data_IF_349053163559
#
_entry.id   IF_349053163559
#
_cell.length_a   1.000
_cell.length_b   1.000
_cell.length_c   1.000
_cell.angle_alpha   90.00
_cell.angle_beta   90.00
_cell.angle_gamma   90.00
#
_symmetry.space_group_name_H-M   'P 1'
#
loop_
_entity.id
_entity.type
_entity.pdbx_description
1 polymer ?
#
# COMPACT_ATOMS: atom_id res chain seq x y z
N UNK A 1 4.02 4.88 5.19
CA UNK A 1 4.04 6.57 5.74
C UNK A 1 4.89 6.98 4.95
N UNK A 2 4.23 8.16 4.11
CA UNK A 2 5.32 9.17 3.16
C UNK A 2 6.23 9.82 4.67
N UNK A 3 7.40 10.36 4.16
CA UNK A 3 8.36 11.40 4.92
C UNK A 3 7.79 12.53 4.98
N UNK A 4 7.96 13.25 6.16
CA UNK A 4 7.53 14.34 6.40
C UNK A 4 8.63 15.45 7.56
N UNK A 5 9.93 16.45 6.62
CA UNK A 5 10.78 16.97 7.99
C UNK A 5 9.39 18.57 8.73
N UNK A 6 8.82 18.92 7.25
CA UNK A 6 8.08 20.44 8.00
C UNK A 6 6.60 20.62 7.54
N UNK A 7 6.02 21.30 8.57
CA UNK A 7 4.21 21.18 8.57
C UNK A 7 3.87 22.37 9.01
N UNK A 8 2.92 22.70 8.35
CA UNK A 8 2.16 24.13 8.79
C UNK A 8 1.29 23.26 10.01
N UNK A 9 0.66 24.61 11.10
CA UNK A 9 0.21 23.72 11.78
C UNK A 9 -1.39 23.70 11.33
N UNK A 10 -1.99 24.59 10.16
CA UNK A 10 -2.86 24.42 9.63
C UNK A 10 -3.40 23.28 8.69
N UNK A 11 -2.62 22.88 8.12
CA UNK A 11 -2.52 21.28 7.35
C UNK A 11 -3.55 20.09 8.43
N UNK A 12 -2.47 20.32 9.78
CA UNK A 12 -2.69 19.13 11.11
C UNK A 12 -3.45 19.22 11.70
N UNK A 13 -4.24 20.23 11.76
CA UNK A 13 -5.32 21.22 12.46
C UNK A 13 -5.24 21.09 13.90
N UNK A 14 -3.70 21.69 14.22
CA UNK A 14 -3.34 21.53 15.79
C UNK A 14 -3.55 23.42 15.94
N UNK A 15 -4.22 23.33 17.24
CA UNK A 15 -3.87 24.94 17.78
C UNK A 15 -2.46 25.47 18.34
N UNK A 16 -2.13 26.44 17.75
CA UNK A 16 -0.58 27.16 18.14
C UNK A 16 -0.47 26.64 19.64
N UNK A 17 -1.42 26.62 21.09
CA UNK A 17 -1.34 26.77 22.22
C UNK A 17 -1.00 25.14 22.37
N UNK A 18 -1.52 24.50 21.80
CA UNK A 18 -1.06 22.78 21.48
C UNK A 18 0.08 22.51 21.16
N UNK A 19 0.22 22.74 19.96
CA UNK A 19 1.87 22.75 19.33
C UNK A 19 2.90 23.44 20.64
N UNK A 20 2.48 24.18 21.20
CA UNK A 20 3.92 25.32 22.11
C UNK A 20 3.72 24.11 23.45
N UNK A 21 2.49 24.09 23.96
CA UNK A 21 2.39 22.53 24.97
C UNK A 21 3.18 21.33 24.86
N UNK A 22 2.94 20.94 23.38
CA UNK A 22 3.92 19.43 22.84
C UNK A 22 5.47 19.96 23.02
N UNK A 23 5.90 21.62 22.92
CA UNK A 23 7.16 22.05 23.19
C UNK A 23 7.74 22.26 21.98
N UNK A 24 6.97 23.05 20.73
CA UNK A 24 7.05 23.62 19.39
C UNK A 24 7.09 25.11 19.82
N UNK A 25 8.19 25.93 20.06
CA UNK A 25 7.92 27.32 20.33
C UNK A 25 8.37 28.41 18.95
N UNK A 26 9.14 27.75 18.34
CA UNK A 26 9.74 28.82 16.80
C UNK A 26 9.29 27.75 15.61
N UNK A 27 9.31 28.53 14.62
CA UNK A 27 9.27 27.83 13.13
C UNK A 27 10.51 28.01 12.79
N UNK A 28 10.95 27.12 11.98
CA UNK A 28 12.17 26.84 10.97
C UNK A 28 12.98 27.61 10.76
N UNK A 29 12.61 29.21 10.63
CA UNK A 29 13.75 30.41 10.50
C UNK A 29 14.09 30.88 12.24
N UNK A 30 13.82 30.07 12.92
CA UNK A 30 14.09 30.59 14.37
C UNK A 30 12.71 31.68 15.01
N UNK A 31 11.99 31.93 13.85
CA UNK A 31 10.57 32.86 14.50
C UNK A 31 10.01 32.25 15.61
N UNK A 32 9.38 33.45 16.96
CA UNK A 32 8.34 32.53 17.79
C UNK A 32 7.28 32.27 17.02
N UNK A 33 6.95 31.12 17.05
CA UNK A 33 5.20 30.25 16.81
C UNK A 33 4.14 31.01 17.31
N UNK A 34 3.89 32.07 16.57
CA UNK A 34 2.24 33.11 16.15
C UNK A 34 1.67 32.76 15.48
N UNK A 35 1.42 31.89 14.35
CA UNK A 35 0.27 31.99 13.38
C UNK A 35 0.70 30.27 12.73
N UNK A 36 -0.60 30.62 12.80
CA UNK A 36 -0.86 29.12 11.76
C UNK A 36 -0.25 28.89 10.81
N UNK A 37 0.12 29.55 9.97
CA UNK A 37 0.74 29.69 8.55
C UNK A 37 2.13 29.80 8.46
N UNK A 38 3.11 29.84 9.91
CA UNK A 38 4.19 29.48 9.83
C UNK A 38 4.57 27.92 9.64
N UNK A 39 5.61 27.68 8.92
CA UNK A 39 6.01 26.47 8.60
C UNK A 39 7.31 26.06 9.55
N UNK A 40 6.83 24.69 10.09
CA UNK A 40 7.24 24.33 11.57
C UNK A 40 8.43 23.06 11.47
N UNK A 41 9.48 23.21 11.80
CA UNK A 41 9.96 21.64 12.17
C UNK A 41 9.56 20.52 12.95
N UNK A 42 9.36 19.13 12.06
CA UNK A 42 8.82 18.20 12.62
C UNK A 42 9.82 17.89 13.44
N UNK A 43 9.44 17.43 14.74
CA UNK A 43 10.21 16.45 15.81
C UNK A 43 10.39 14.94 14.98
N UNK A 44 11.97 14.15 15.51
CA UNK A 44 11.81 13.26 15.12
C UNK A 44 10.97 11.92 15.15
N UNK A 45 10.37 11.71 16.26
CA UNK A 45 9.70 11.00 17.11
C UNK A 45 7.76 11.49 16.94
N UNK A 46 7.43 12.64 15.86
CA UNK A 46 6.31 12.76 16.22
C UNK A 46 5.49 12.08 14.80
N UNK A 47 4.17 11.97 14.69
CA UNK A 47 3.67 11.55 14.05
C UNK A 47 2.51 12.21 13.37
N UNK A 48 1.77 12.22 12.40
CA UNK A 48 0.62 13.19 11.97
C UNK A 48 -0.13 11.67 11.23
N UNK A 49 -1.50 11.21 11.88
CA UNK A 49 -2.42 10.47 11.10
C UNK A 49 -3.55 11.13 10.29
N UNK A 50 -3.51 9.95 9.40
CA UNK A 50 -4.92 10.61 8.71
C UNK A 50 -6.24 10.35 9.27
N UNK A 51 -7.57 11.16 8.86
CA UNK A 51 -8.75 10.79 9.60
C UNK A 51 -8.96 10.05 9.42
N UNK A 52 -9.33 8.86 8.78
CA UNK A 52 -10.34 7.65 8.93
C UNK A 52 -9.44 6.66 9.82
N UNK A 53 -7.91 6.61 10.48
CA UNK A 53 -6.95 5.93 11.26
C UNK A 53 -6.81 6.84 12.66
N UNK A 54 -7.15 7.79 12.15
CA UNK A 54 -7.80 8.79 13.95
C UNK A 54 -9.21 8.64 14.57
N UNK A 55 -9.90 8.39 13.51
CA UNK A 55 -11.48 7.57 14.31
C UNK A 55 -11.28 6.19 14.54
N UNK A 56 -10.52 5.34 14.05
CA UNK A 56 -10.07 4.23 14.54
C UNK A 56 -9.70 3.99 15.93
N UNK A 57 -8.61 4.69 15.78
CA UNK A 57 -7.58 5.01 17.11
C UNK A 57 -8.59 5.97 18.57
N UNK A 58 -9.75 6.65 17.83
CA UNK A 58 -10.33 6.97 19.26
C UNK A 58 -11.27 6.28 19.22
N UNK A 59 -11.42 4.95 18.63
CA UNK A 59 -12.44 3.75 18.91
C UNK A 59 -11.66 3.01 20.30
N UNK A 60 -10.50 2.75 19.84
CA UNK A 60 -9.97 1.52 20.62
C UNK A 60 -9.12 3.17 21.72
N UNK A 61 -9.11 3.78 21.84
CA UNK A 61 -8.86 4.77 23.17
C UNK A 61 -10.16 4.45 24.21
N UNK A 62 -11.37 4.28 23.48
CA UNK A 62 -13.07 4.52 24.61
C UNK A 62 -12.77 2.84 25.08
N UNK A 63 -12.29 2.12 24.13
CA UNK A 63 -12.14 0.90 24.47
C UNK A 63 -11.35 0.41 25.27
N UNK A 64 -9.75 1.01 25.71
CA UNK A 64 -8.77 0.98 26.77
C UNK A 64 -9.10 1.64 28.03
N UNK A 65 -10.19 3.13 27.96
CA UNK A 65 -10.93 3.59 29.10
C UNK A 65 -11.82 2.32 29.64
N UNK A 66 -12.97 2.27 28.69
CA UNK A 66 -13.94 1.27 29.27
C UNK A 66 -13.03 -0.25 30.21
N UNK A 67 -11.69 -0.98 29.40
CA UNK A 67 -11.46 -2.01 29.73
C UNK A 67 -10.88 -1.34 31.08
N UNK A 68 -9.92 -0.52 31.52
CA UNK A 68 -9.39 -0.04 32.32
C UNK A 68 -10.70 0.26 33.83
N UNK A 69 -11.87 1.35 33.58
CA UNK A 69 -12.66 0.92 34.60
C UNK A 69 -13.46 -0.26 34.96
N UNK A 70 -14.08 -0.88 33.42
CA UNK A 70 -15.16 -2.22 33.58
C UNK A 70 -13.96 -3.56 34.15
N UNK A 71 -12.85 -3.95 34.03
CA UNK A 71 -12.21 -4.72 34.54
C UNK A 71 -11.11 -4.28 35.10
N UNK A 72 -10.43 -4.08 35.04
CA UNK A 72 -9.24 -3.40 35.97
C UNK A 72 -9.28 -2.86 37.28
N UNK A 73 -10.46 -2.24 37.12
CA UNK A 73 -11.24 -0.78 38.67
C UNK A 73 -9.99 0.15 38.39
N UNK A 74 -9.84 0.15 37.58
CA UNK A 74 -8.78 1.80 37.62
C UNK A 74 -9.58 3.26 36.42
N UNK A 75 -9.45 4.06 36.82
CA UNK A 75 -9.75 5.11 36.76
C UNK A 75 -9.46 5.29 34.69
N UNK A 76 -10.11 5.91 34.13
CA UNK A 76 -10.05 5.99 32.74
C UNK A 76 -8.49 6.92 32.05
N UNK A 77 -7.81 6.84 31.43
CA UNK A 77 -6.58 7.41 30.73
C UNK A 77 -6.88 8.27 29.86
N UNK A 78 -7.37 7.89 28.72
CA UNK A 78 -7.37 8.62 27.68
C UNK A 78 -8.59 10.24 27.76
N UNK A 79 -9.93 9.69 28.37
CA UNK A 79 -11.20 10.21 28.29
C UNK A 79 -11.07 10.96 26.74
N UNK A 80 -10.81 10.37 26.08
CA UNK A 80 -11.25 11.01 24.57
C UNK A 80 -12.19 10.85 24.17
N UNK A 81 -13.31 12.33 24.15
CA UNK A 81 -14.23 12.73 23.06
C UNK A 81 -14.46 12.29 21.67
N UNK A 82 -13.04 13.02 21.26
CA UNK A 82 -13.28 13.58 20.00
C UNK A 82 -11.82 13.34 19.71
N UNK A 83 -11.06 13.28 17.98
CA UNK A 83 -9.64 12.48 17.95
C UNK A 83 -8.56 13.76 18.40
N UNK A 84 -9.09 15.02 18.37
CA UNK A 84 -8.42 16.15 18.95
C UNK A 84 -7.62 15.95 20.33
N UNK A 85 -8.25 15.29 21.12
CA UNK A 85 -8.21 14.68 22.56
C UNK A 85 -7.24 14.38 22.88
N UNK A 86 -6.96 13.24 21.41
CA UNK A 86 -5.65 12.63 21.43
C UNK A 86 -4.57 13.01 20.56
N UNK A 87 -4.17 14.39 20.97
CA UNK A 87 -2.73 15.04 20.36
C UNK A 87 -2.34 14.68 21.50
N UNK A 88 -0.94 14.42 21.77
CA UNK A 88 0.40 14.25 22.41
C UNK A 88 0.35 12.84 23.27
N UNK A 89 -0.63 12.09 22.59
CA UNK A 89 -0.58 10.92 23.40
C UNK A 89 0.27 9.74 22.47
N UNK A 90 0.74 8.83 22.74
CA UNK A 90 1.97 8.12 22.22
C UNK A 90 1.23 6.71 21.96
N UNK A 91 2.33 6.69 20.85
CA UNK A 91 2.07 5.29 19.47
C UNK A 91 3.05 4.52 19.20
N UNK A 92 2.88 3.16 19.39
CA UNK A 92 3.88 2.64 18.82
C UNK A 92 3.36 2.02 17.11
N UNK A 93 4.78 2.55 16.35
CA UNK A 93 4.59 2.19 15.37
C UNK A 93 5.18 1.08 14.77
N UNK A 94 4.77 0.06 13.93
CA UNK A 94 5.49 -1.17 13.65
C UNK A 94 5.22 -1.15 12.13
N UNK A 95 6.50 -2.07 12.06
CA UNK A 95 6.42 -2.97 10.56
C UNK A 95 6.08 -4.00 10.59
N UNK A 96 5.30 -4.65 8.97
CA UNK A 96 4.99 -6.19 9.11
C UNK A 96 6.80 -6.30 8.78
N UNK A 97 7.02 -7.47 8.87
CA UNK A 97 8.14 -8.25 9.07
C UNK A 97 9.49 -8.00 10.17
N UNK A 98 9.04 -7.43 11.52
CA UNK A 98 9.73 -6.29 12.23
C UNK A 98 8.94 -7.16 13.51
N UNK A 99 10.04 -6.99 14.94
CA UNK A 99 9.59 -6.91 16.21
C UNK A 99 9.91 -6.10 17.16
N UNK A 100 10.16 -4.80 16.44
CA UNK A 100 10.58 -3.81 17.39
C UNK A 100 9.67 -2.88 17.09
N UNK A 101 9.11 -2.19 18.39
CA UNK A 101 7.95 -1.20 17.98
C UNK A 101 8.85 0.14 18.39
N UNK A 102 8.50 1.09 17.71
CA UNK A 102 9.23 2.65 17.63
C UNK A 102 7.77 3.50 18.55
N UNK A 103 8.19 4.18 19.63
CA UNK A 103 7.79 5.11 19.96
C UNK A 103 7.38 5.98 19.30
N UNK A 104 6.13 7.01 19.02
CA UNK A 104 5.32 8.17 18.32
C UNK A 104 4.64 8.68 19.11
N UNK A 105 4.87 10.03 18.86
CA UNK A 105 3.33 10.91 19.26
C UNK A 105 2.90 11.66 18.67
N UNK A 106 1.53 11.29 18.94
CA UNK A 106 0.66 12.27 17.90
C UNK A 106 0.48 13.66 17.67
N UNK A 107 0.64 14.36 16.87
CA UNK A 107 1.20 15.90 16.58
C UNK A 107 -0.25 16.88 15.77
N UNK A 108 -0.95 15.38 15.39
CA UNK A 108 -2.14 15.99 14.65
C UNK A 108 -2.87 15.38 13.71
N UNK A 109 -3.36 15.74 12.28
CA UNK A 109 -4.82 14.95 11.54
C UNK A 109 -4.36 15.45 10.53
N UNK A 110 -4.66 14.75 9.00
CA UNK A 110 -4.58 14.75 7.88
C UNK A 110 -5.86 14.52 7.50
N UNK A 111 -6.35 15.38 6.28
CA UNK A 111 -7.39 14.58 5.26
C UNK A 111 -6.76 13.78 4.29
N UNK A 112 -5.40 13.83 4.28
CA UNK A 112 -4.91 12.30 3.12
C UNK A 112 -5.29 11.00 3.38
N UNK A 113 -5.23 9.86 2.78
CA UNK A 113 -5.16 8.79 3.23
C UNK A 113 -4.05 7.91 3.65
N UNK A 114 -3.05 8.54 3.97
CA UNK A 114 -1.85 8.42 4.31
C UNK A 114 -1.66 8.96 5.84
N UNK A 115 -0.75 8.33 6.51
CA UNK A 115 0.14 9.04 7.94
C UNK A 115 1.18 9.31 6.99
N UNK A 116 1.56 10.52 7.92
CA UNK A 116 3.48 11.17 7.86
C UNK A 116 3.82 11.38 8.88
N UNK A 117 5.23 11.06 8.91
CA UNK A 117 5.74 10.84 10.15
C UNK A 117 7.40 11.27 9.74
N UNK A 118 8.04 11.78 10.32
CA UNK A 118 9.59 11.95 10.23
C UNK A 118 10.41 10.80 9.78
N UNK A 119 11.11 11.28 8.34
CA UNK A 119 12.14 10.63 8.19
C UNK A 119 12.68 9.23 8.95
N UNK A 120 13.37 10.09 10.26
CA UNK A 120 13.93 9.13 11.23
C UNK A 120 13.16 7.78 12.04
N UNK A 121 11.88 8.19 11.82
CA UNK A 121 11.10 7.21 12.77
C UNK A 121 10.74 6.05 11.64
N UNK A 122 10.70 6.70 10.33
CA UNK A 122 10.19 6.00 9.29
C UNK A 122 11.39 4.81 9.06
N UNK A 123 12.74 4.99 8.79
CA UNK A 123 13.79 4.15 8.57
C UNK A 123 14.53 3.48 9.83
N UNK A 124 13.85 3.99 11.39
CA UNK A 124 14.37 3.27 12.24
C UNK A 124 13.56 1.91 12.04
N UNK A 125 12.15 1.85 11.62
CA UNK A 125 11.58 0.63 11.72
C UNK A 125 11.69 -0.25 10.19
N UNK A 126 12.89 0.00 9.92
CA UNK A 126 13.64 -0.95 8.72
C UNK A 126 12.69 -0.64 7.42
N UNK A 127 12.54 0.17 7.08
CA UNK A 127 11.13 0.57 6.10
C UNK A 127 11.84 2.08 4.93
N UNK A 128 11.43 1.13 3.86
CA UNK A 128 12.00 1.86 2.69
C UNK A 128 10.67 3.46 2.48
N UNK A 129 11.10 4.42 1.80
CA UNK A 129 9.57 5.41 1.54
C UNK A 129 9.40 4.96 0.29
N UNK A 130 8.71 3.63 -0.18
CA UNK A 130 8.65 3.40 -1.47
C UNK A 130 7.72 2.44 -1.78
N UNK A 131 6.57 2.95 -1.26
CA UNK A 131 5.11 2.28 -1.19
C UNK A 131 4.72 1.19 0.41
N UNK A 132 5.85 1.64 1.51
CA UNK A 132 5.46 0.33 2.13
C UNK A 132 4.47 0.98 3.35
N UNK A 133 3.94 -0.29 4.22
CA UNK A 133 2.29 0.17 4.77
C UNK A 133 2.92 -0.17 6.36
N UNK A 134 2.24 0.37 7.32
CA UNK A 134 2.88 0.82 8.38
C UNK A 134 1.76 0.71 9.16
N UNK A 135 1.81 -0.33 10.77
CA UNK A 135 1.12 -0.42 11.65
C UNK A 135 1.10 0.48 13.02
N UNK A 136 0.35 1.09 13.23
CA UNK A 136 0.01 2.29 14.30
C UNK A 136 -0.65 1.59 15.38
N UNK A 137 -0.11 1.83 16.55
CA UNK A 137 -1.02 0.83 17.93
C UNK A 137 -1.13 2.18 19.31
N UNK A 138 -1.64 2.19 20.12
CA UNK A 138 -2.29 2.97 21.17
C UNK A 138 -0.90 2.26 21.93
N UNK A 139 -0.26 3.35 22.54
CA UNK A 139 0.92 2.96 23.45
C UNK A 139 0.23 2.40 24.88
N UNK A 140 -0.80 2.69 25.62
CA UNK A 140 -1.54 1.91 26.50
C UNK A 140 -2.41 0.62 26.00
N UNK A 141 -2.61 0.22 25.02
CA UNK A 141 -3.63 -0.73 24.01
C UNK A 141 -2.04 -1.81 24.14
N UNK A 142 -1.11 -1.49 23.66
CA UNK A 142 0.50 -2.30 23.08
C UNK A 142 0.48 -2.55 24.77
N UNK A 143 0.93 -1.68 25.44
CA UNK A 143 1.19 -2.22 27.07
C UNK A 143 0.06 -3.33 27.67
N UNK A 144 -1.19 -3.25 27.61
CA UNK A 144 -1.90 -3.88 28.02
C UNK A 144 -2.79 -4.97 27.36
N UNK A 145 -2.87 -4.99 26.05
CA UNK A 145 -3.39 -6.56 25.33
C UNK A 145 -2.56 -7.42 24.74
N UNK A 146 -1.52 -6.74 24.79
CA UNK A 146 -0.33 -7.77 23.58
C UNK A 146 0.25 -8.55 25.28
N UNK A 147 0.26 -10.05 24.87
CA UNK A 147 1.16 -10.75 25.57
C UNK A 147 1.81 -12.11 24.80
N UNK A 148 3.03 -12.61 24.77
CA UNK A 148 3.72 -13.75 23.93
C UNK A 148 2.75 -15.06 24.22
N UNK A 149 2.08 -15.00 25.23
CA UNK A 149 0.96 -16.38 25.23
C UNK A 149 0.27 -16.48 23.84
N UNK A 150 -0.21 -15.09 23.36
CA UNK A 150 -1.12 -15.68 21.66
C UNK A 150 -0.16 -15.25 20.82
N UNK A 151 1.15 -15.74 20.87
CA UNK A 151 1.53 -15.44 19.61
C UNK A 151 1.45 -16.92 18.52
N UNK A 152 1.31 -17.03 17.90
CA UNK A 152 1.77 -18.74 16.90
C UNK A 152 2.91 -19.12 16.90
N UNK A 153 3.16 -20.51 17.66
CA UNK A 153 3.88 -21.45 17.92
C UNK A 153 4.89 -21.68 16.17
N UNK A 154 4.16 -20.59 15.45
CA UNK A 154 4.83 -21.34 13.22
C UNK A 154 5.74 -20.45 13.71
N UNK A 155 6.70 -20.84 12.44
CA UNK A 155 8.13 -20.04 12.32
C UNK A 155 7.64 -18.67 11.50
N UNK A 156 7.83 -17.63 11.60
CA UNK A 156 7.54 -16.62 11.02
C UNK A 156 6.33 -15.93 12.38
N UNK A 157 5.46 -16.42 12.99
CA UNK A 157 4.49 -15.78 13.73
C UNK A 157 5.04 -14.85 15.12
N UNK A 158 5.67 -15.10 15.13
CA UNK A 158 6.53 -14.12 16.38
C UNK A 158 6.93 -12.24 15.70
N UNK A 159 7.06 -12.71 14.35
CA UNK A 159 6.75 -11.24 13.32
C UNK A 159 5.39 -10.45 13.53
N UNK A 160 5.84 -9.36 13.42
CA UNK A 160 4.73 -8.68 13.22
C UNK A 160 3.89 -8.35 14.79
N UNK A 161 4.59 -8.39 15.93
CA UNK A 161 4.56 -7.88 16.99
C UNK A 161 5.50 -7.01 17.89
N UNK A 162 5.02 -6.51 18.72
CA UNK A 162 5.93 -5.22 19.07
C UNK A 162 6.67 -6.26 20.27
N UNK A 163 7.74 -7.26 20.42
CA UNK A 163 8.58 -7.68 20.94
C UNK A 163 9.35 -6.45 22.07
N UNK A 164 9.80 -6.03 21.49
CA UNK A 164 10.91 -4.74 22.02
C UNK A 164 10.36 -3.49 21.64
N UNK A 165 10.18 -2.50 22.46
CA UNK A 165 9.84 -0.64 22.54
C UNK A 165 11.33 -0.14 22.44
N UNK A 166 11.38 0.39 21.59
CA UNK A 166 12.48 1.33 21.50
C UNK A 166 11.46 2.79 21.56
N UNK A 167 12.47 3.73 22.85
CA UNK A 167 11.38 4.57 22.95
C UNK A 167 12.34 5.64 22.67
N UNK A 168 13.25 6.03 22.47
CA UNK A 168 14.48 6.65 22.06
C UNK A 168 15.19 6.37 20.31
N UNK A 169 14.94 7.24 19.21
CA UNK A 169 15.29 7.03 17.85
C UNK A 169 16.69 7.97 17.93
N UNK A 170 17.86 7.06 17.60
CA UNK A 170 18.94 7.51 17.68
C UNK A 170 19.00 8.22 15.79
N UNK A 171 19.90 9.02 14.76
CA UNK A 171 19.58 9.26 13.72
C UNK A 171 20.95 8.18 13.53
N UNK A 172 21.90 7.97 14.39
CA UNK A 172 22.74 7.16 13.98
C UNK A 172 22.68 5.34 14.20
N UNK A 173 21.29 5.27 14.63
CA UNK A 173 21.47 3.70 14.72
C UNK A 173 19.76 3.14 13.67
N UNK A 174 19.60 4.51 13.00
CA UNK A 174 18.91 3.95 11.90
C UNK A 174 19.42 3.24 10.41
N UNK A 175 18.45 3.26 9.61
CA UNK A 175 18.79 2.13 8.29
C UNK A 175 19.57 3.75 7.74
N UNK A 176 20.42 3.46 6.65
CA UNK A 176 21.43 3.79 6.11
C UNK A 176 20.73 4.75 5.01
N UNK A 177 19.58 4.23 4.61
CA UNK A 177 19.00 5.32 3.27
C UNK A 177 18.51 6.45 3.53
N UNK A 178 18.55 7.18 5.07
CA UNK A 178 18.16 7.99 5.90
C UNK A 178 19.67 9.28 5.94
N UNK A 179 20.91 8.57 5.77
CA UNK A 179 21.99 9.13 5.80
C UNK A 179 22.52 10.04 4.27
N UNK A 180 21.58 9.65 3.60
CA UNK A 180 21.93 9.80 1.97
C UNK A 180 20.82 10.93 1.58
N UNK A 181 20.13 11.34 2.47
CA UNK A 181 19.07 12.79 2.53
C UNK A 181 19.51 14.25 2.14
N UNK A 182 19.42 14.84 1.56
CA UNK A 182 19.73 15.97 1.70
C UNK A 182 19.53 16.97 2.54
N UNK A 183 19.91 18.41 2.85
CA UNK A 183 19.87 19.10 3.73
C UNK A 183 19.60 20.47 3.62
N UNK A 184 20.33 20.84 2.11
CA UNK A 184 20.75 21.94 1.73
C UNK A 184 19.21 22.75 1.46
N UNK A 185 18.95 24.29 1.63
CA UNK A 185 18.09 24.81 0.98
C UNK A 185 17.91 24.99 -0.50
N UNK A 186 19.21 25.11 -1.18
CA UNK A 186 19.44 25.41 -2.73
C UNK A 186 20.71 24.50 -2.87
N UNK A 187 20.66 24.24 -4.00
CA UNK A 187 22.12 23.69 -4.62
C UNK A 187 22.85 24.79 -5.25
N UNK A 188 24.36 24.50 -4.97
CA UNK A 188 25.43 25.42 -5.74
C UNK A 188 25.69 25.15 -7.12
N UNK A 189 25.81 25.97 -7.53
CA UNK A 189 26.28 26.18 -8.86
C UNK A 189 26.47 25.10 -9.77
N UNK A 190 28.08 24.73 -8.77
CA UNK A 190 28.90 23.80 -8.60
C UNK A 190 28.30 22.77 -9.30
N UNK A 191 27.23 22.37 -8.55
CA UNK A 191 26.35 20.80 -8.28
C UNK A 191 25.62 21.37 -10.02
N UNK A 192 24.78 21.71 -10.34
CA UNK A 192 24.09 22.06 -11.17
C UNK A 192 25.46 21.92 -12.75
N UNK A 193 26.61 22.59 -12.75
CA UNK A 193 27.82 22.71 -13.54
C UNK A 193 28.42 20.91 -13.96
N UNK A 194 28.34 20.01 -12.66
CA UNK A 194 28.66 18.94 -12.49
C UNK A 194 27.91 18.21 -13.43
N UNK A 195 26.00 18.20 -13.31
CA UNK A 195 25.46 17.26 -14.20
C UNK A 195 25.96 17.37 -15.00
N UNK A 196 25.75 18.73 -15.87
CA UNK A 196 26.12 18.53 -17.32
C UNK A 196 27.63 17.63 -17.29
N UNK A 197 28.31 17.58 -16.62
CA UNK A 197 29.38 16.49 -17.15
C UNK A 197 29.16 15.42 -16.97
N UNK A 198 28.02 15.17 -16.74
CA UNK A 198 27.43 13.40 -16.00
C UNK A 198 28.85 12.72 -15.00
N UNK A 199 28.79 13.49 -13.98
CA UNK A 199 30.11 13.28 -12.69
C UNK A 199 28.97 12.36 -12.05
N UNK A 200 29.83 11.03 -11.57
CA UNK A 200 28.98 10.62 -10.42
C UNK A 200 28.43 10.41 -9.20
N UNK A 201 27.36 10.21 -8.83
CA UNK A 201 26.82 11.55 -7.34
C UNK A 201 28.01 11.20 -6.31
N UNK A 202 28.93 10.75 -5.95
CA UNK A 202 29.54 10.67 -5.30
C UNK A 202 30.75 11.39 -5.16
N UNK A 203 30.91 12.29 -6.23
CA UNK A 203 31.93 13.13 -6.99
C UNK A 203 31.44 14.63 -6.76
N UNK A 204 30.30 14.99 -6.35
CA UNK A 204 28.93 16.07 -5.95
C UNK A 204 29.25 16.60 -4.62
N UNK A 205 29.51 17.33 -4.05
CA UNK A 205 29.49 17.89 -2.59
C UNK A 205 28.29 18.76 -2.42
N UNK A 206 27.13 17.76 -1.67
CA UNK A 206 25.95 18.15 -1.45
C UNK A 206 25.88 17.86 0.13
N UNK A 207 25.39 18.79 0.79
CA UNK A 207 25.03 18.69 2.26
C UNK A 207 23.59 17.36 2.81
N UNK A 208 24.39 16.55 3.53
CA UNK A 208 23.66 15.34 3.76
C UNK A 208 23.29 14.61 5.16
N UNK A 209 22.16 14.06 5.70
CA UNK A 209 22.09 13.64 7.05
C UNK A 209 23.38 12.82 7.10
N UNK A 210 24.00 12.41 6.50
CA UNK A 210 25.54 11.87 7.25
C UNK A 210 26.59 12.57 7.76
N UNK A 211 26.52 13.64 6.94
CA UNK A 211 27.79 14.96 7.48
C UNK A 211 27.24 15.61 9.22
N UNK A 212 26.32 15.54 9.62
CA UNK A 212 25.23 15.46 10.85
C UNK A 212 25.22 15.07 11.92
N UNK A 213 25.48 13.30 11.71
CA UNK A 213 24.66 12.50 12.68
C UNK A 213 25.62 12.55 14.50
N UNK A 214 26.93 13.33 14.07
CA UNK A 214 27.80 13.26 15.47
C UNK A 214 27.16 14.58 16.27
N UNK A 215 26.18 14.97 15.85
CA UNK A 215 26.59 16.41 16.12
C UNK A 215 24.73 17.03 16.60
N UNK A 216 24.20 17.51 17.78
CA UNK A 216 22.96 18.14 18.02
C UNK A 216 22.17 18.41 16.87
N UNK A 217 22.52 18.54 15.94
CA UNK A 217 22.22 19.12 14.27
C UNK A 217 21.77 17.66 13.80
N UNK A 218 21.98 16.86 14.00
CA UNK A 218 21.26 15.24 13.67
C UNK A 218 19.91 15.51 14.37
N UNK A 219 19.64 16.45 15.16
CA UNK A 219 17.88 16.07 15.27
C UNK A 219 17.01 17.15 15.03
N UNK A 220 17.75 18.19 14.37
CA UNK A 220 16.89 19.52 14.13
C UNK A 220 17.77 20.44 13.16
N UNK A 221 17.14 21.42 11.96
CA UNK A 221 17.89 22.24 11.28
C UNK A 221 17.72 21.01 9.68
N UNK A 222 16.91 20.22 9.30
CA UNK A 222 16.85 19.70 8.25
C UNK A 222 16.17 20.36 6.98
N UNK A 223 16.92 21.21 5.97
CA UNK A 223 16.58 22.13 4.99
C UNK A 223 16.05 21.15 4.21
N UNK A 224 14.93 22.20 3.15
CA UNK A 224 14.37 21.37 1.98
C UNK A 224 14.44 22.69 0.56
N UNK A 225 14.75 22.07 -0.43
CA UNK A 225 14.90 23.00 -1.42
C UNK A 225 13.64 24.02 -1.98
N UNK A 226 12.55 23.15 -2.04
CA UNK A 226 11.36 23.48 -2.56
C UNK A 226 10.05 23.36 -1.80
N UNK A 227 9.96 24.23 -1.25
CA UNK A 227 8.35 24.95 -0.28
C UNK A 227 7.24 24.35 -1.01
N UNK A 228 5.71 23.91 -0.47
CA UNK A 228 4.97 23.51 -0.99
C UNK A 228 3.66 24.75 -0.20
N UNK A 229 2.49 24.88 -0.51
CA UNK A 229 1.64 25.50 0.17
C UNK A 229 1.08 25.00 1.42
N UNK A 230 0.45 25.41 2.41
CA UNK A 230 -0.02 24.86 3.42
C UNK A 230 -1.50 24.17 2.68
N UNK A 231 -1.82 24.65 1.59
CA UNK A 231 -3.31 23.61 1.10
C UNK A 231 -2.35 22.67 0.33
N UNK A 232 -1.51 22.28 0.08
CA UNK A 232 -0.75 21.14 -1.00
C UNK A 232 -1.57 20.02 -0.52
N UNK A 233 -1.72 19.50 0.64
CA UNK A 233 -1.59 18.31 1.33
C UNK A 233 -3.87 18.10 1.22
N UNK A 234 -4.05 18.94 1.29
CA UNK A 234 -5.84 19.48 1.11
C UNK A 234 -6.26 19.23 -0.22
N UNK A 235 -5.29 19.89 -1.12
CA UNK A 235 -5.75 20.08 -2.61
C UNK A 235 -5.08 18.48 -3.52
N UNK A 236 -4.46 17.74 -2.98
CA UNK A 236 -4.14 16.47 -3.33
C UNK A 236 -5.40 15.45 -3.39
N UNK A 237 -5.34 14.59 -4.71
CA UNK A 237 -5.81 13.67 -4.70
C UNK A 237 -6.28 12.89 -4.01
N UNK A 238 -7.16 12.72 -3.08
CA UNK A 238 -7.13 11.94 -1.34
C UNK A 238 -7.44 10.34 -1.59
N UNK A 239 -7.70 10.08 -3.01
CA UNK A 239 -7.80 8.43 -3.14
C UNK A 239 -7.13 7.90 -4.75
N UNK A 240 -6.73 7.16 -5.36
CA UNK A 240 -6.60 7.04 -6.16
C UNK A 240 -7.49 6.64 -7.23
N UNK A 241 -8.00 7.10 -8.44
CA UNK A 241 -8.70 6.74 -9.15
C UNK A 241 -9.18 4.87 -9.54
N UNK A 242 -7.69 4.24 -9.18
CA UNK A 242 -8.02 2.54 -9.25
C UNK A 242 -8.49 2.17 -8.53
N UNK A 243 -8.97 2.82 -7.26
CA UNK A 243 -9.69 1.66 -6.02
C UNK A 243 -11.23 2.56 -6.19
N UNK A 244 -11.14 3.21 -7.13
CA UNK A 244 -12.57 3.63 -7.08
C UNK A 244 -13.40 2.92 -8.02
N UNK A 245 -12.50 2.37 -9.39
CA UNK A 245 -12.87 1.58 -10.24
C UNK A 245 -13.48 0.36 -9.84
N UNK A 246 -14.74 -0.93 -10.07
CA UNK A 246 -14.95 -1.88 -9.78
C UNK A 246 -14.56 -2.96 -10.52
N UNK A 247 -14.52 -2.83 -11.78
CA UNK A 247 -14.41 -3.70 -12.62
C UNK A 247 -12.60 -4.38 -13.31
N UNK A 248 -12.24 -5.22 -13.76
CA UNK A 248 -10.44 -5.10 -14.43
C UNK A 248 -10.98 -4.54 -15.40
N UNK A 249 -12.19 -4.17 -16.29
CA UNK A 249 -12.42 -4.19 -17.60
C UNK A 249 -12.16 -2.63 -17.66
N UNK A 250 -13.10 -1.86 -16.74
CA UNK A 250 -12.90 -0.67 -16.42
C UNK A 250 -11.49 0.14 -16.06
N UNK A 251 -10.51 -0.65 -15.60
CA UNK A 251 -9.68 -0.22 -15.13
C UNK A 251 -8.53 0.25 -16.01
N UNK A 252 -8.37 -1.45 -17.11
CA UNK A 252 -7.91 -1.21 -18.89
C UNK A 252 -7.61 -0.19 -18.91
N UNK A 253 -9.65 0.04 -19.35
CA UNK A 253 -9.88 0.49 -20.34
C UNK A 253 -9.38 2.40 -19.90
N UNK A 254 -9.84 2.57 -18.67
CA UNK A 254 -9.21 4.24 -18.13
C UNK A 254 -7.09 3.69 -17.97
N UNK A 255 -6.67 2.76 -18.19
CA UNK A 255 -5.10 3.51 -18.39
C UNK A 255 -5.23 3.51 -19.58
N UNK A 256 -5.28 2.70 -20.53
CA UNK A 256 -5.25 2.77 -21.95
C UNK A 256 -6.09 3.87 -22.26
N UNK A 257 -6.96 4.65 -22.05
CA UNK A 257 -7.57 6.12 -21.97
C UNK A 257 -6.74 7.16 -21.57
N UNK A 258 -5.91 6.88 -20.49
CA UNK A 258 -4.76 7.96 -20.31
C UNK A 258 -3.64 7.84 -21.08
N UNK A 259 -3.25 6.66 -21.22
CA UNK A 259 -2.18 6.63 -22.40
C UNK A 259 -2.30 7.30 -23.66
N UNK A 260 -3.44 6.99 -24.15
CA UNK A 260 -4.05 7.81 -25.30
C UNK A 260 -4.19 9.17 -25.37
N UNK A 261 -3.60 9.43 -24.03
CA UNK A 261 -4.00 11.28 -23.75
C UNK A 261 -2.19 11.73 -23.79
N UNK A 262 -1.80 10.60 -23.23
CA UNK A 262 -0.05 10.92 -23.30
C UNK A 262 0.73 10.76 -24.24
N UNK A 263 1.49 11.85 -24.52
CA UNK A 263 2.60 11.82 -25.36
C UNK A 263 3.86 10.89 -25.35
N UNK A 264 4.24 10.96 -23.59
CA UNK A 264 5.45 10.03 -23.56
C UNK A 264 5.32 8.62 -23.83
N UNK A 265 4.03 8.21 -24.12
CA UNK A 265 4.00 6.72 -24.06
C UNK A 265 3.46 6.48 -25.31
N UNK A 266 4.39 5.09 -25.77
CA UNK A 266 4.04 4.26 -27.05
C UNK A 266 2.82 3.64 -26.43
N UNK A 267 1.85 3.45 -26.97
CA UNK A 267 0.72 2.97 -26.73
C UNK A 267 0.55 1.19 -26.74
N UNK A 268 1.32 1.44 -28.14
CA UNK A 268 1.13 -0.26 -29.15
C UNK A 268 2.31 -0.92 -28.05
N UNK A 269 3.38 -0.62 -28.01
CA UNK A 269 4.56 -1.07 -27.16
C UNK A 269 3.65 -1.79 -25.74
N UNK A 270 2.93 -0.78 -24.92
CA UNK A 270 2.35 -0.64 -23.60
C UNK A 270 1.25 -2.08 -23.99
N UNK A 271 0.58 -1.77 -24.96
CA UNK A 271 -0.46 -2.85 -25.17
C UNK A 271 0.11 -3.80 -25.49
N UNK A 272 1.18 -4.26 -25.83
CA UNK A 272 2.06 -5.52 -26.68
C UNK A 272 2.64 -5.95 -25.29
N UNK A 273 3.36 -5.11 -24.34
CA UNK A 273 3.72 -6.06 -23.41
C UNK A 273 2.57 -6.47 -21.93
N UNK A 274 1.52 -6.25 -22.15
CA UNK A 274 0.49 -6.37 -21.34
C UNK A 274 -0.31 -7.05 -21.43
N UNK A 275 0.01 -7.52 -22.83
CA UNK A 275 -0.76 -8.97 -23.22
C UNK A 275 0.00 -10.49 -23.49
N UNK A 276 1.61 -10.51 -23.57
CA UNK A 276 2.37 -11.18 -23.51
C UNK A 276 2.90 -11.37 -22.41
N UNK A 277 2.90 -10.54 -21.24
CA UNK A 277 4.09 -10.43 -19.72
C UNK A 277 1.90 -11.05 -19.13
N UNK A 278 1.19 -10.50 -19.05
CA UNK A 278 -0.44 -10.71 -18.55
C UNK A 278 -1.14 -11.66 -18.58
N UNK A 279 -1.86 -10.99 -19.92
CA UNK A 279 -3.07 -12.07 -20.60
C UNK A 279 -2.66 -13.47 -21.32
N UNK A 280 -1.89 -13.75 -22.09
CA UNK A 280 -1.35 -14.67 -22.54
C UNK A 280 -1.18 -15.79 -21.54
N UNK A 281 0.04 -15.71 -20.80
CA UNK A 281 -0.02 -16.25 -19.63
C UNK A 281 -1.01 -16.88 -18.80
N UNK A 282 -1.76 -16.22 -18.26
CA UNK A 282 -3.04 -16.13 -17.52
C UNK A 282 -4.25 -17.07 -18.39
N UNK A 283 -4.23 -16.43 -19.31
CA UNK A 283 -5.31 -17.52 -20.34
C UNK A 283 -5.01 -19.10 -20.69
N UNK A 284 -3.80 -19.35 -20.72
CA UNK A 284 -2.67 -20.44 -20.90
C UNK A 284 -2.67 -20.94 -19.86
N UNK A 285 -2.36 -20.16 -18.88
CA UNK A 285 -2.40 -21.10 -17.71
C UNK A 285 -3.55 -21.63 -16.85
N UNK A 286 -4.56 -20.85 -17.13
CA UNK A 286 -6.24 -21.36 -16.36
C UNK A 286 -6.74 -22.16 -17.36
N UNK A 287 -6.49 -22.47 -18.55
CA UNK A 287 -6.96 -23.34 -19.73
C UNK A 287 -6.53 -24.66 -19.66
N UNK A 288 -4.86 -25.05 -19.39
CA UNK A 288 -3.97 -25.85 -18.94
C UNK A 288 -4.47 -26.32 -17.54
N UNK A 289 -4.42 -25.71 -16.76
CA UNK A 289 -5.31 -25.72 -15.46
C UNK A 289 -6.40 -26.38 -15.30
N UNK A 290 -7.65 -26.24 -15.58
CA UNK A 290 -8.79 -26.38 -16.31
C UNK A 290 -9.05 -28.14 -16.34
N UNK A 291 -8.01 -28.35 -17.68
CA UNK A 291 -8.01 -29.50 -17.95
C UNK A 291 -7.59 -30.82 -17.01
N UNK A 292 -6.66 -30.27 -16.20
CA UNK A 292 -5.97 -31.36 -14.64
C UNK A 292 -6.46 -30.61 -13.24
N UNK A 293 -7.91 -29.91 -13.20
CA UNK A 293 -9.00 -29.48 -12.41
C UNK A 293 -8.88 -30.59 -11.30
N UNK A 294 -9.08 -30.54 -10.30
CA UNK A 294 -10.12 -31.24 -8.76
C UNK A 294 -11.42 -30.50 -9.17
N UNK A 295 -12.37 -31.62 -8.00
CA UNK A 295 -13.23 -31.05 -8.04
C UNK A 295 -13.14 -31.02 -6.30
N UNK A 296 -14.07 -30.10 -5.89
CA UNK A 296 -14.75 -29.67 -4.66
C UNK A 296 -16.07 -30.19 -3.99
N UNK A 297 -15.98 -30.74 -2.68
CA UNK A 297 -17.83 -30.52 -1.99
C UNK A 297 -17.71 -29.28 -1.63
N UNK A 298 -18.81 -28.72 -1.78
CA UNK A 298 -19.35 -26.83 -1.02
C UNK A 298 -19.42 -27.79 0.64
N UNK A 299 -19.76 -28.93 0.41
CA UNK A 299 -20.08 -28.92 1.71
C UNK A 299 -19.21 -29.63 3.37
N UNK A 300 -18.49 -30.23 2.53
CA UNK A 300 -17.73 -30.68 3.20
C UNK A 300 -16.18 -30.67 2.83
N UNK A 301 -15.61 -29.70 2.28
CA UNK A 301 -14.46 -29.37 1.83
C UNK A 301 -13.73 -30.58 0.84
N UNK A 302 -14.15 -32.01 1.14
CA UNK A 302 -13.75 -33.20 0.32
C UNK A 302 -13.20 -32.15 -1.31
N UNK A 303 -12.17 -33.21 -1.74
CA UNK A 303 -11.27 -33.05 -2.66
C UNK A 303 -11.54 -34.52 -3.17
N UNK A 304 -11.64 -34.46 -4.70
CA UNK A 304 -11.78 -35.44 -5.47
C UNK A 304 -11.15 -35.22 -6.81
N UNK A 305 -9.91 -35.90 -7.11
CA UNK A 305 -9.54 -35.81 -8.82
C UNK A 305 -10.07 -36.17 -9.38
N UNK A 306 -11.21 -37.09 -9.87
CA UNK A 306 -12.38 -37.06 -10.62
C UNK A 306 -13.54 -36.99 -10.03
N UNK A 307 -14.40 -37.05 -10.94
CA UNK A 307 -16.25 -36.79 -10.41
C UNK A 307 -16.50 -38.52 -10.09
N UNK A 308 -17.21 -38.84 -8.64
CA UNK A 308 -17.56 -39.98 -8.97
C UNK A 308 -18.38 -40.37 -9.63
N UNK A 309 -18.25 -41.13 -10.20
CA UNK A 309 -19.53 -41.85 -11.25
C UNK A 309 -21.52 -41.54 -10.32
N UNK A 310 -21.32 -41.56 -9.26
CA UNK A 310 -22.91 -40.92 -8.37
C UNK A 310 -23.51 -39.79 -8.74
N UNK A 311 -22.35 -38.64 -9.72
CA UNK A 311 -22.59 -37.10 -9.66
C UNK A 311 -22.30 -36.43 -8.02
N UNK A 312 -22.45 -37.15 -6.75
CA UNK A 312 -22.22 -36.44 -5.56
C UNK A 312 -21.28 -36.79 -4.64
N UNK A 313 -20.72 -36.10 -3.69
CA UNK A 313 -19.99 -36.47 -2.89
C UNK A 313 -20.56 -37.64 -1.98
N UNK A 314 -18.97 -38.59 -2.23
CA UNK A 314 -19.49 -39.97 -1.14
C UNK A 314 -19.60 -40.01 0.10
N UNK A 315 -18.61 -38.75 0.77
CA UNK A 315 -18.48 -38.42 2.16
C UNK A 315 -20.06 -37.66 2.50
N UNK A 316 -20.67 -36.65 2.15
CA UNK A 316 -21.63 -35.92 2.45
C UNK A 316 -23.04 -36.08 1.68
N UNK A 317 -22.63 -36.76 0.25
CA UNK A 317 -24.01 -36.42 -0.93
C UNK A 317 -24.34 -35.13 -0.96
N UNK A 318 -23.08 -34.00 -1.04
CA UNK A 318 -23.63 -32.51 -1.48
C UNK A 318 -23.11 -32.47 -3.16
N UNK A 319 -22.99 -30.81 -3.71
CA UNK A 319 -23.03 -31.16 -4.68
C UNK A 319 -21.20 -30.62 -5.00
N UNK A 320 -20.54 -31.15 -6.09
CA UNK A 320 -19.42 -31.14 -6.49
C UNK A 320 -19.42 -29.90 -7.34
N UNK A 321 -18.44 -29.27 -7.14
CA UNK A 321 -17.89 -28.04 -8.00
C UNK A 321 -16.84 -27.84 -8.60
N UNK A 322 -16.58 -27.62 -9.68
CA UNK A 322 -15.10 -27.09 -10.27
C UNK A 322 -14.36 -25.89 -9.36
N UNK A 323 -13.19 -26.56 -9.89
CA UNK A 323 -12.32 -25.23 -9.12
C UNK A 323 -11.97 -24.13 -10.18
N UNK A 324 -11.82 -24.03 -11.21
CA UNK A 324 -11.61 -23.35 -12.06
C UNK A 324 -13.12 -23.20 -12.95
N UNK A 325 -13.47 -22.05 -13.19
CA UNK A 325 -14.60 -21.72 -14.11
C UNK A 325 -14.49 -21.22 -15.48
N UNK A 326 -15.44 -21.72 -16.51
CA UNK A 326 -15.48 -21.22 -17.87
C UNK A 326 -15.30 -19.46 -17.80
N UNK A 327 -15.58 -18.97 -17.12
CA UNK A 327 -15.94 -17.55 -16.84
C UNK A 327 -14.13 -16.97 -16.33
N UNK A 328 -13.83 -17.79 -15.51
CA UNK A 328 -12.03 -17.42 -15.10
C UNK A 328 -11.25 -17.68 -16.00
N UNK A 329 -11.21 -18.22 -17.53
CA UNK A 329 -10.47 -18.49 -18.49
C UNK A 329 -10.73 -17.63 -19.35
N UNK A 330 -11.60 -17.36 -19.60
CA UNK A 330 -12.42 -16.29 -21.01
C UNK A 330 -11.75 -14.90 -20.23
N UNK A 331 -11.83 -14.25 -18.93
CA UNK A 331 -11.93 -13.13 -17.85
C UNK A 331 -11.34 -11.99 -19.31
N UNK A 332 -9.55 -12.37 -19.98
CA UNK A 332 -9.13 -11.82 -21.07
C UNK A 332 -9.26 -11.55 -22.04
N UNK A 333 -9.79 -12.64 -22.60
CA UNK A 333 -9.90 -12.28 -24.05
C UNK A 333 -10.26 -11.50 -25.15
N UNK A 334 -11.66 -11.53 -24.09
CA UNK A 334 -12.31 -9.85 -25.50
C UNK A 334 -11.47 -8.72 -25.06
N UNK A 335 -10.73 -8.70 -23.97
CA UNK A 335 -9.93 -7.63 -23.98
C UNK A 335 -8.90 -7.63 -24.33
N UNK A 336 -7.75 -8.61 -25.12
CA UNK A 336 -7.03 -8.94 -25.29
C UNK A 336 -7.03 -8.50 -27.29
N UNK A 337 -8.03 -8.98 -27.62
CA UNK A 337 -8.97 -9.12 -28.65
C UNK A 337 -8.83 -7.70 -29.34
N UNK A 338 -9.62 -6.72 -28.61
CA UNK A 338 -10.12 -5.48 -28.51
C UNK A 338 -8.72 -4.30 -28.92
N UNK A 339 -7.84 -4.62 -27.73
CA UNK A 339 -6.67 -4.00 -27.55
C UNK A 339 -5.82 -4.26 -28.68
N UNK A 340 -5.69 -5.05 -28.90
CA UNK A 340 -5.11 -5.43 -30.57
C UNK A 340 -5.03 -5.28 -31.70
N UNK A 341 -6.76 -5.31 -32.03
CA UNK A 341 -7.54 -4.44 -33.17
C UNK A 341 -7.21 -3.09 -32.69
N UNK A 342 -7.70 -2.09 -32.06
CA UNK A 342 -7.36 -1.05 -31.55
C UNK A 342 -6.34 -0.38 -31.75
N UNK A 343 -5.19 -1.08 -31.64
CA UNK A 343 -3.37 -0.19 -31.28
C UNK A 343 -2.69 -1.02 -32.53
N UNK A 344 -3.70 -1.62 -33.16
CA UNK A 344 -2.92 -2.25 -35.06
C UNK A 344 -1.96 -3.20 -34.77
N UNK A 345 -1.49 -4.02 -33.64
CA UNK A 345 -0.38 -5.31 -33.16
C UNK A 345 0.12 -5.71 -34.34
N UNK A 346 1.34 -6.27 -33.83
CA UNK A 346 1.79 -6.87 -34.65
C UNK A 346 1.36 -8.99 -35.13
N UNK A 347 1.14 -8.90 -36.18
CA UNK A 347 0.16 -10.24 -36.63
C UNK A 347 0.83 -11.58 -36.26
N UNK A 348 1.82 -11.65 -35.27
CA UNK A 348 2.26 -12.67 -34.52
C UNK A 348 1.34 -12.79 -32.84
N UNK A 349 1.10 -11.59 -32.59
CA UNK A 349 0.27 -11.57 -31.24
C UNK A 349 -0.91 -11.94 -31.83
N UNK A 350 -1.60 -10.82 -32.97
CA UNK A 350 -2.85 -11.55 -33.04
C UNK A 350 -3.51 -12.68 -33.63
N UNK A 351 -2.41 -13.36 -34.23
CA UNK A 351 -2.53 -14.99 -34.35
C UNK A 351 -2.36 -15.69 -33.10
N UNK A 352 -1.82 -15.18 -31.87
CA UNK A 352 -1.75 -16.23 -30.90
C UNK A 352 -2.68 -15.82 -30.17
N UNK A 353 -3.64 -14.83 -30.37
CA UNK A 353 -4.98 -14.30 -29.37
C UNK A 353 -5.75 -15.29 -30.28
N UNK A 354 -5.40 -15.24 -31.41
CA UNK A 354 -6.98 -16.09 -32.09
C UNK A 354 -6.59 -17.62 -32.16
N UNK A 355 -5.56 -18.17 -31.41
CA UNK A 355 -5.81 -19.42 -31.45
C UNK A 355 -5.97 -19.40 -29.86
N UNK A 356 -5.98 -19.12 -29.44
CA UNK A 356 -6.16 -18.91 -27.91
C UNK A 356 -7.23 -19.41 -27.78
N UNK A 357 -8.38 -18.03 -28.41
CA UNK A 357 -9.58 -18.11 -28.70
C UNK A 357 -10.28 -19.63 -29.16
N UNK A 358 -9.82 -20.17 -30.08
CA UNK A 358 -9.72 -21.06 -30.90
C UNK A 358 -9.78 -22.93 -30.24
N UNK A 359 -8.94 -22.72 -29.20
CA UNK A 359 -8.57 -23.53 -28.27
C UNK A 359 -9.55 -23.50 -27.09
N UNK A 360 -9.88 -22.28 -26.32
CA UNK A 360 -11.02 -22.07 -25.03
C UNK A 360 -12.06 -22.73 -26.03
N UNK A 361 -12.74 -22.05 -27.19
CA UNK A 361 -13.86 -22.57 -28.02
C UNK A 361 -13.97 -24.08 -28.46
N UNK A 362 -13.04 -24.47 -28.80
CA UNK A 362 -12.83 -26.24 -28.84
C UNK A 362 -13.01 -27.07 -27.85
N UNK A 363 -12.60 -26.51 -26.31
CA UNK A 363 -12.53 -27.53 -25.19
C UNK A 363 -14.23 -27.17 -24.72
N UNK A 364 -14.28 -26.19 -24.93
CA UNK A 364 -16.06 -25.84 -24.64
C UNK A 364 -17.12 -25.92 -25.38
N UNK A 365 -16.70 -26.31 -26.54
CA UNK A 365 -17.58 -26.30 -27.31
C UNK A 365 -18.30 -25.15 -28.19
N UNK A 366 -18.68 -24.33 -29.54
CA UNK A 366 -19.25 -23.36 -29.65
C UNK A 366 -20.87 -23.53 -29.15
N UNK A 367 -21.83 -22.89 -28.10
CA UNK A 367 -22.65 -23.08 -27.60
C UNK A 367 -22.96 -21.62 -28.05
N UNK A 368 -23.32 -21.48 -29.39
CA UNK A 368 -24.39 -20.14 -29.79
C UNK A 368 -24.29 -19.86 -31.49
N UNK A 369 -24.70 -21.00 -32.16
CA UNK A 369 -25.26 -20.84 -33.43
C UNK A 369 -26.45 -21.43 -32.92
N UNK A 370 -27.43 -20.77 -32.99
CA UNK A 370 -28.89 -21.57 -33.15
C UNK A 370 -29.26 -21.89 -34.76
N UNK A 371 -29.34 -23.33 -34.97
CA UNK A 371 -29.77 -23.74 -36.00
C UNK A 371 -28.87 -25.23 -36.04
N UNK A 372 -30.17 -26.12 -35.83
CA UNK A 372 -29.55 -27.56 -36.66
C UNK A 372 -28.75 -27.50 -37.33
N UNK A 373 -27.29 -27.76 -37.75
CA UNK A 373 -27.08 -27.83 -38.59
C UNK A 373 -26.36 -29.65 -38.57
N UNK A 374 -26.59 -30.72 -38.87
CA UNK A 374 -25.92 -32.33 -38.19
C UNK A 374 -24.46 -32.52 -39.26
N UNK A 375 -23.35 -31.92 -38.56
CA UNK A 375 -21.53 -32.49 -38.78
C UNK A 375 -22.06 -33.46 -38.48
N UNK A 376 -21.61 -34.31 -39.76
CA UNK A 376 -21.36 -35.78 -39.34
C UNK A 376 -19.96 -36.10 -39.28
N UNK A 377 -19.43 -35.94 -37.92
CA UNK A 377 -18.69 -35.93 -37.04
C UNK A 377 -18.74 -36.11 -35.81
N UNK A 378 -17.88 -37.38 -34.92
CA UNK A 378 -18.28 -37.48 -33.52
C UNK A 378 -17.75 -36.28 -32.81
N UNK A 379 -18.52 -36.09 -31.79
CA UNK A 379 -18.88 -35.05 -30.53
C UNK A 379 -18.37 -36.21 -29.12
N UNK A 380 -16.86 -35.86 -28.84
CA UNK A 380 -16.96 -36.69 -27.92
C UNK A 380 -17.57 -35.95 -26.06
N UNK A 381 -18.07 -34.42 -26.30
CA UNK A 381 -19.16 -34.33 -25.53
C UNK A 381 -20.62 -34.89 -24.99
N UNK A 382 -20.25 -35.63 -25.94
CA UNK A 382 -21.71 -36.37 -25.78
C UNK A 382 -21.46 -37.90 -24.80
N UNK A 383 -20.43 -37.89 -24.06
CA UNK A 383 -19.84 -39.29 -23.21
C UNK A 383 -19.30 -38.46 -22.28
N UNK A 384 -19.88 -37.00 -21.73
CA UNK A 384 -19.38 -36.61 -20.22
C UNK A 384 -20.48 -36.41 -19.61
#
# INVERSE_FOLDING_TARGET
MPPLTHFYPSEIGTSIERLKELGYTADHLGKPLESTDQLVEMKHQDVILNNAGAEFVLRVSKFIDTLLVKYYKLDPFYKASAKEDLVGHCVVTLSPHTSTGFVGRIIGYEDVNVGLAHPYLISARRRNCDGDEDTTILMMDALINFSKHYLPTTIGGTMDAPLILAANIKPEEVDDEVWNMETDTEYTKEFYDKTMQHVPPGEVKVGMVESRLKSEAAYSGLEFTHGTSAEALKDAPKRSAYTTLKTMQDKIDMQFSLSDKLYSIDRADAAKRLILSHFIPDLMGNLHSFSKQTFRCVSCNAKYRRVPLIGKCTKCSGKLVLTISKGGIEKYLNTAINLSERYKLEPYIRQRIMLLKQEIETVFGAVGAAGDIPTKQFNLANFM
#
